data_IF_816917846199
#
_entry.id   IF_816917846199
#
_cell.length_a   1.000
_cell.length_b   1.000
_cell.length_c   1.000
_cell.angle_alpha   90.00
_cell.angle_beta   90.00
_cell.angle_gamma   90.00
#
_symmetry.space_group_name_H-M   'P 1'
#
loop_
_entity.id
_entity.type
_entity.pdbx_description
1 polymer ?
#
# COMPACT_ATOMS: atom_id res chain seq x y z
N UNK A 1 -19.01 -20.94 7.62
CA UNK A 1 -19.98 -19.63 7.68
C UNK A 1 -19.73 -19.04 5.75
N UNK A 2 -18.69 -18.65 5.33
CA UNK A 2 -18.24 -18.46 4.00
C UNK A 2 -19.47 -19.04 3.07
N UNK A 3 -19.45 -20.58 3.28
CA UNK A 3 -20.69 -20.90 2.17
C UNK A 3 -21.96 -20.37 2.42
N UNK A 4 -22.10 -20.27 3.49
CA UNK A 4 -23.42 -20.30 4.20
C UNK A 4 -24.34 -18.97 4.44
N UNK A 5 -23.55 -17.93 4.75
CA UNK A 5 -24.11 -16.71 4.77
C UNK A 5 -23.16 -15.71 4.25
N UNK A 6 -23.99 -15.39 2.90
CA UNK A 6 -23.46 -13.85 1.74
C UNK A 6 -23.09 -12.99 2.23
N UNK A 7 -23.17 -12.49 3.63
CA UNK A 7 -22.41 -11.34 4.34
C UNK A 7 -21.34 -11.39 4.70
N UNK A 8 -21.17 -12.70 5.19
CA UNK A 8 -19.47 -12.72 5.92
C UNK A 8 -18.72 -13.28 4.58
N UNK A 9 -19.04 -13.65 3.25
CA UNK A 9 -18.46 -13.78 2.23
C UNK A 9 -17.71 -12.55 1.56
N UNK A 10 -19.18 -11.62 1.51
CA UNK A 10 -18.49 -9.92 0.94
C UNK A 10 -17.97 -9.37 1.78
N UNK A 11 -17.66 -9.82 3.13
CA UNK A 11 -17.30 -9.34 4.07
C UNK A 11 -15.24 -9.50 4.03
N UNK A 12 -15.29 -11.01 3.27
CA UNK A 12 -13.62 -11.48 3.09
C UNK A 12 -13.24 -10.94 1.71
N UNK A 13 -14.61 -10.77 0.66
CA UNK A 13 -14.29 -10.60 -0.48
C UNK A 13 -13.28 -8.90 -0.60
N UNK A 14 -14.27 -8.03 -0.11
CA UNK A 14 -13.73 -6.78 0.42
C UNK A 14 -12.38 -7.02 1.25
N UNK A 15 -11.86 -7.65 2.11
CA UNK A 15 -11.05 -7.32 2.83
C UNK A 15 -9.95 -8.10 1.48
N UNK A 16 -10.11 -9.28 0.92
CA UNK A 16 -8.94 -9.55 -0.01
C UNK A 16 -8.70 -8.83 -1.23
N UNK A 17 -9.67 -8.08 -1.57
CA UNK A 17 -9.33 -6.79 -2.32
C UNK A 17 -8.22 -5.75 -1.94
N UNK A 18 -8.48 -5.61 -0.51
CA UNK A 18 -7.84 -4.58 0.52
C UNK A 18 -6.24 -5.19 0.31
N UNK A 19 -6.37 -6.27 0.85
CA UNK A 19 -4.77 -6.92 1.46
C UNK A 19 -4.53 -7.26 -0.21
N UNK A 20 -4.99 -7.21 -1.19
CA UNK A 20 -4.05 -7.77 -2.75
C UNK A 20 -3.62 -6.77 -3.06
N UNK A 21 -3.76 -5.09 -2.63
CA UNK A 21 -3.10 -4.05 -2.87
C UNK A 21 -2.02 -3.17 -2.13
N UNK A 22 -2.36 -4.19 -1.03
CA UNK A 22 -1.01 -3.77 0.43
C UNK A 22 0.28 -4.50 -0.29
N UNK A 23 0.98 -3.24 -0.32
CA UNK A 23 2.58 -3.61 -0.44
C UNK A 23 3.76 -3.36 0.32
N UNK A 24 4.12 -4.62 1.04
CA UNK A 24 5.21 -4.67 1.73
C UNK A 24 6.53 -3.89 1.20
N UNK A 25 6.71 -4.57 0.35
CA UNK A 25 8.25 -4.01 -0.64
C UNK A 25 8.06 -1.90 -0.01
N UNK A 26 6.88 -1.93 -0.88
CA UNK A 26 6.81 -0.09 -0.74
C UNK A 26 6.87 0.49 0.46
N UNK A 27 5.93 0.19 1.32
CA UNK A 27 5.67 0.37 2.65
C UNK A 27 7.37 0.26 3.46
N UNK A 28 7.88 -0.65 3.16
CA UNK A 28 9.19 -0.78 3.91
C UNK A 28 9.95 0.36 3.42
N UNK A 29 10.05 0.60 2.42
CA UNK A 29 11.13 1.83 1.05
C UNK A 29 10.19 3.17 2.22
N UNK A 30 9.14 3.69 2.03
CA UNK A 30 8.82 4.89 2.56
C UNK A 30 9.19 4.89 4.30
N UNK A 31 9.53 3.97 5.05
CA UNK A 31 9.97 3.68 6.11
C UNK A 31 11.16 3.69 6.13
N UNK A 32 12.12 3.41 5.13
CA UNK A 32 13.42 3.18 4.91
C UNK A 32 14.15 4.98 5.09
N UNK A 33 12.60 5.35 3.86
CA UNK A 33 13.52 7.07 3.37
C UNK A 33 12.98 8.07 4.34
N UNK A 34 11.95 7.73 5.52
CA UNK A 34 11.20 8.89 5.89
C UNK A 34 11.45 8.62 7.45
N UNK A 35 11.56 7.28 7.96
CA UNK A 35 11.94 7.29 9.58
C UNK A 35 13.01 6.82 9.76
N UNK A 36 13.60 7.91 10.20
CA UNK A 36 15.31 8.21 11.24
C UNK A 36 14.94 7.41 12.76
N UNK A 37 13.65 7.14 13.33
CA UNK A 37 13.76 6.68 14.61
C UNK A 37 13.74 5.31 14.81
N UNK A 38 14.61 4.90 15.42
CA UNK A 38 14.52 3.08 15.59
C UNK A 38 13.30 2.14 15.71
N UNK A 39 12.75 3.09 17.19
CA UNK A 39 11.70 2.76 17.63
C UNK A 39 10.27 2.29 16.26
N UNK A 40 10.41 3.13 15.65
CA UNK A 40 9.21 3.64 14.71
C UNK A 40 9.26 2.40 13.97
N UNK A 41 10.70 2.49 13.35
CA UNK A 41 11.22 1.14 12.14
C UNK A 41 10.74 -0.52 12.74
N UNK A 42 11.02 -0.46 14.17
CA UNK A 42 10.36 -2.12 14.68
C UNK A 42 8.97 -2.01 14.62
N UNK A 43 8.09 -0.70 15.21
CA UNK A 43 6.77 -0.58 14.99
C UNK A 43 5.97 -1.04 13.38
N UNK A 44 6.92 -0.29 12.41
CA UNK A 44 6.78 -0.72 10.77
C UNK A 44 6.57 -2.21 10.52
N UNK A 45 7.99 -2.97 11.28
CA UNK A 45 8.38 -4.00 11.00
C UNK A 45 7.06 -5.36 11.68
N UNK A 46 7.17 -5.07 13.08
CA UNK A 46 5.73 -5.48 13.45
C UNK A 46 4.72 -5.22 12.92
N UNK A 47 4.16 -4.37 11.89
CA UNK A 47 2.68 -3.95 11.44
C UNK A 47 2.76 -5.33 9.97
N UNK A 48 3.96 -4.94 9.94
CA UNK A 48 4.28 -5.66 8.13
C UNK A 48 4.32 -7.43 8.34
N UNK A 49 4.33 -7.48 9.98
CA UNK A 49 4.80 -9.24 9.59
C UNK A 49 2.90 -9.44 10.07
N UNK A 50 2.56 -8.63 11.49
CA UNK A 50 0.84 -8.05 11.15
C UNK A 50 0.12 -8.87 10.13
N UNK A 51 0.45 -7.90 8.74
CA UNK A 51 -0.01 -7.91 7.72
C UNK A 51 -0.16 -9.41 7.31
N UNK A 52 1.49 -9.56 7.42
CA UNK A 52 1.52 -11.66 6.58
C UNK A 52 0.63 -11.98 7.20
N UNK A 53 0.58 -12.23 8.73
CA UNK A 53 0.08 -12.82 9.01
C UNK A 53 -1.54 -13.20 9.17
N UNK A 54 -2.41 -11.65 8.64
CA UNK A 54 -3.82 -12.00 8.43
C UNK A 54 -3.89 -12.42 6.84
N UNK A 55 -3.04 -12.30 5.89
CA UNK A 55 -3.18 -12.87 4.76
C UNK A 55 -3.03 -14.47 4.85
N UNK A 56 -2.22 -14.78 5.81
CA UNK A 56 -2.32 -16.10 5.94
C UNK A 56 -3.29 -16.36 6.39
N UNK A 57 -3.98 -16.30 7.58
CA UNK A 57 -5.61 -16.23 8.03
C UNK A 57 -6.65 -16.53 7.30
N UNK A 58 -6.24 -15.56 6.33
CA UNK A 58 -7.81 -15.35 5.35
C UNK A 58 -7.57 -16.13 4.45
N UNK A 59 -6.51 -16.71 3.24
CA UNK A 59 -6.43 -17.75 2.61
C UNK A 59 -6.93 -18.83 3.56
N UNK A 60 -6.27 -19.04 4.80
CA UNK A 60 -6.90 -20.27 5.46
C UNK A 60 -8.23 -20.52 5.74
N UNK A 61 -9.18 -19.57 6.25
CA UNK A 61 -10.52 -19.25 6.51
C UNK A 61 -11.11 -19.38 4.88
N UNK A 62 -10.61 -18.89 4.17
CA UNK A 62 -11.17 -18.98 2.98
C UNK A 62 -10.94 -20.13 1.93
N UNK A 63 -9.91 -21.28 1.95
CA UNK A 63 -9.57 -22.04 1.39
C UNK A 63 -8.53 -22.00 0.14
N UNK A 64 -8.29 -20.34 -0.03
CA UNK A 64 -7.41 -20.19 -0.95
C UNK A 64 -5.72 -20.28 -0.97
N UNK A 65 -5.16 -20.72 -2.29
CA UNK A 65 -3.74 -20.51 -2.09
C UNK A 65 -3.49 -19.02 -2.59
N UNK A 66 -3.87 -17.88 -2.85
CA UNK A 66 -3.89 -17.16 -3.47
C UNK A 66 -4.85 -15.83 -3.03
N UNK A 67 -4.73 -14.39 -2.73
CA UNK A 67 -5.58 -13.67 -2.25
C UNK A 67 -6.30 -13.81 -4.13
N UNK A 68 -7.78 -13.01 -3.92
CA UNK A 68 -8.32 -13.42 -4.95
C UNK A 68 -8.30 -14.43 -6.05
N UNK A 69 -8.19 -15.44 -5.57
CA UNK A 69 -8.65 -16.89 -6.68
C UNK A 69 -9.51 -17.04 -7.06
N UNK A 70 -10.71 -16.58 -6.21
CA UNK A 70 -12.44 -16.30 -6.82
C UNK A 70 -12.11 -15.57 -7.86
N UNK A 71 -11.79 -14.63 -8.00
CA UNK A 71 -11.69 -13.29 -8.94
C UNK A 71 -10.36 -12.21 -9.97
N UNK A 72 -10.49 -13.93 -10.79
CA UNK A 72 -8.86 -13.83 -11.37
C UNK A 72 -8.74 -12.27 -12.62
N UNK A 73 -9.42 -11.75 -12.76
CA UNK A 73 -10.01 -10.24 -13.46
C UNK A 73 -9.31 -9.05 -12.84
N UNK A 74 -9.63 -9.48 -11.56
CA UNK A 74 -9.34 -8.46 -10.53
C UNK A 74 -7.87 -8.36 -10.00
N UNK A 75 -7.56 -9.37 -10.18
CA UNK A 75 -6.30 -9.51 -9.68
C UNK A 75 -5.18 -9.76 -10.42
N UNK A 76 -5.50 -9.84 -12.25
CA UNK A 76 -4.42 -8.95 -13.38
C UNK A 76 -4.87 -7.70 -12.97
N UNK A 77 -5.84 -6.78 -12.87
CA UNK A 77 -5.84 -5.64 -13.02
C UNK A 77 -5.28 -5.16 -12.03
N UNK A 78 -5.05 -5.07 -10.76
CA UNK A 78 -4.13 -5.03 -10.13
C UNK A 78 -2.56 -5.18 -10.46
N UNK A 79 -2.56 -6.68 -10.74
CA UNK A 79 -0.61 -7.08 -11.14
C UNK A 79 -0.55 -6.00 -12.10
N UNK A 80 -1.03 -5.66 -13.47
CA UNK A 80 -0.90 -4.73 -14.65
C UNK A 80 -0.71 -3.65 -14.25
N UNK A 81 -1.31 -2.52 -13.26
CA UNK A 81 -1.25 -1.21 -12.46
C UNK A 81 0.02 -1.21 -12.07
N UNK A 82 0.13 -2.56 -11.02
CA UNK A 82 2.07 -1.83 -9.72
C UNK A 82 2.66 -1.62 -10.45
N UNK A 83 3.43 -1.79 -11.57
CA UNK A 83 4.24 -1.46 -12.76
C UNK A 83 4.17 -0.17 -12.72
N UNK A 84 2.98 0.10 -12.85
CA UNK A 84 3.12 2.33 -13.02
C UNK A 84 3.00 3.07 -11.74
N UNK A 85 2.33 1.85 -11.13
CA UNK A 85 2.18 2.86 -9.54
C UNK A 85 3.81 2.76 -8.74
N UNK A 86 4.49 1.53 -8.71
CA UNK A 86 5.67 1.27 -8.05
C UNK A 86 6.62 2.48 -8.54
N UNK A 87 7.15 3.25 -9.60
CA UNK A 87 7.68 4.39 -9.42
C UNK A 87 7.29 5.19 -9.03
N UNK A 88 5.77 5.80 -9.29
CA UNK A 88 5.31 6.53 -8.32
C UNK A 88 5.53 6.82 -7.13
N UNK A 89 5.34 5.81 -6.28
CA UNK A 89 5.60 5.41 -4.77
C UNK A 89 7.48 5.80 -4.83
N UNK A 90 8.19 5.17 -5.43
CA UNK A 90 9.38 5.47 -5.24
C UNK A 90 9.97 7.21 -5.20
N UNK A 91 9.24 7.54 -6.16
CA UNK A 91 9.65 9.16 -6.54
C UNK A 91 8.93 9.86 -5.43
N UNK A 92 7.59 9.56 -4.95
CA UNK A 92 6.91 9.92 -3.72
C UNK A 92 8.11 10.28 -2.78
N UNK A 93 8.52 8.87 -2.21
CA UNK A 93 9.01 8.61 -1.22
C UNK A 93 10.48 9.91 -1.12
N UNK A 94 11.11 9.65 -1.99
CA UNK A 94 12.46 11.01 -2.28
C UNK A 94 11.76 12.37 -2.12
N UNK A 95 10.51 13.06 -2.68
CA UNK A 95 10.12 14.19 -2.51
C UNK A 95 9.71 14.68 -1.34
N UNK A 96 8.89 13.76 -0.27
CA UNK A 96 8.55 13.57 0.87
C UNK A 96 10.08 14.09 1.47
N UNK A 97 10.85 13.33 1.56
CA UNK A 97 12.37 13.54 1.97
C UNK A 97 12.80 15.18 1.94
N UNK A 98 12.73 15.40 0.65
CA UNK A 98 13.40 16.64 -0.09
C UNK A 98 12.26 17.76 0.85
N UNK A 99 11.40 17.73 0.99
CA UNK A 99 10.28 18.52 1.40
C UNK A 99 10.36 18.89 2.68
N UNK A 100 10.66 17.77 3.59
CA UNK A 100 10.79 17.75 4.67
C UNK A 100 12.37 18.30 4.93
N UNK A 101 12.86 18.16 4.50
CA UNK A 101 14.53 18.61 4.61
C UNK A 101 14.82 20.21 4.46
N UNK A 102 13.71 20.51 3.71
CA UNK A 102 13.68 22.01 2.97
C UNK A 102 12.90 22.61 4.28
N UNK A 103 11.67 22.40 4.72
CA UNK A 103 11.11 22.85 5.66
C UNK A 103 11.75 22.71 7.06
N UNK A 104 12.52 21.83 7.62
CA UNK A 104 13.79 21.67 8.43
C UNK A 104 14.98 22.89 8.65
N UNK A 105 15.71 23.19 7.12
CA UNK A 105 16.21 24.41 6.81
C UNK A 105 15.43 25.84 7.00
N UNK A 106 14.06 25.67 7.68
CA UNK A 106 13.84 27.03 7.01
C UNK A 106 13.60 27.57 5.71
N UNK A 107 13.40 26.45 4.87
CA UNK A 107 13.42 27.06 3.53
C UNK A 107 11.89 27.18 2.89
N UNK A 108 11.42 27.92 2.19
CA UNK A 108 10.60 27.59 1.54
C UNK A 108 10.74 26.52 0.31
N UNK A 109 9.59 25.51 0.53
CA UNK A 109 9.50 23.97 -0.27
C UNK A 109 9.27 24.65 -1.82
N UNK A 110 10.11 24.10 -2.44
CA UNK A 110 10.22 24.37 -4.11
C UNK A 110 8.90 24.12 -4.25
N UNK A 111 8.08 25.03 -5.52
CA UNK A 111 6.93 24.82 -6.10
C UNK A 111 7.33 23.83 -6.93
N UNK A 112 8.05 23.33 -7.25
CA UNK A 112 8.39 22.11 -8.40
C UNK A 112 8.12 20.95 -7.53
N UNK A 113 9.02 20.88 -6.46
CA UNK A 113 8.77 19.21 -5.33
C UNK A 113 7.34 19.41 -4.80
N UNK A 114 6.49 20.25 -4.67
CA UNK A 114 5.02 20.50 -4.41
C UNK A 114 4.34 20.21 -5.39
N UNK A 115 4.54 20.82 -6.47
CA UNK A 115 3.56 20.33 -7.74
C UNK A 115 4.36 18.84 -8.34
N UNK A 116 5.53 18.63 -8.35
CA UNK A 116 5.22 16.71 -8.25
C UNK A 116 5.24 15.57 -7.42
N UNK A 117 4.77 16.31 -6.04
CA UNK A 117 4.03 15.96 -4.91
C UNK A 117 3.13 15.35 -5.41
N UNK A 118 1.88 16.58 -5.87
CA UNK A 118 0.81 16.60 -6.20
C UNK A 118 0.47 15.54 -7.30
N UNK A 119 1.31 15.78 -8.31
CA UNK A 119 1.72 14.80 -9.21
C UNK A 119 1.59 13.30 -8.64
N UNK A 120 2.42 12.48 -7.95
CA UNK A 120 2.96 11.41 -7.74
C UNK A 120 1.22 11.19 -6.48
N UNK A 121 0.95 11.97 -5.87
CA UNK A 121 -0.47 11.40 -5.19
C UNK A 121 -1.92 11.15 -5.89
N UNK A 122 -1.80 12.23 -6.44
CA UNK A 122 -3.18 11.91 -7.75
C UNK A 122 -2.71 11.00 -8.54
N UNK A 123 -1.20 10.48 -9.18
CA UNK A 123 -1.30 9.29 -9.95
C UNK A 123 -1.62 7.90 -9.29
N UNK A 124 -1.05 7.58 -7.67
CA UNK A 124 -1.22 7.00 -6.91
C UNK A 124 -2.59 6.28 -6.47
N UNK A 125 -3.48 7.54 -6.61
CA UNK A 125 -4.46 7.58 -5.67
C UNK A 125 -5.43 6.62 -7.27
N UNK A 126 -5.14 7.02 -8.47
CA UNK A 126 -5.80 7.26 -9.49
C UNK A 126 -5.48 5.63 -9.90
N UNK A 127 -4.68 5.35 -9.57
CA UNK A 127 -4.18 3.56 -9.88
C UNK A 127 -4.49 2.83 -8.89
N UNK A 128 -4.75 2.78 -7.81
CA UNK A 128 -5.22 2.08 -6.17
C UNK A 128 -6.72 2.12 -6.53
N UNK A 129 -7.39 2.88 -7.12
CA UNK A 129 -8.71 3.21 -6.80
C UNK A 129 -9.57 2.90 -5.90
N UNK A 130 -10.61 2.48 -5.70
CA UNK A 130 -11.19 1.61 -4.24
C UNK A 130 -10.43 1.01 -3.48
N UNK A 131 -9.68 1.62 -1.79
CA UNK A 131 -9.33 0.96 -0.90
C UNK A 131 -9.68 0.62 0.33
N UNK A 132 -11.37 0.74 0.34
CA UNK A 132 -12.45 0.52 0.92
C UNK A 132 -13.68 1.02 0.54
#
# INVERSE_FOLDING_TARGET
MIEQWPFFRMYFDMLEMVLAKADVEITEYYEQRLVNEPSLKRLGKELRQRLDNLNKIVLHITDQQQLLEHAPLLYQTIMVRNPYIDPLHGLQAELLHRCRKEDKENKNVSSDINRALMVTMAGIAAGLRNTA
#
